data_IF_990292075000
#
_entry.id   IF_990292075000
#
_cell.length_a   1.000
_cell.length_b   1.000
_cell.length_c   1.000
_cell.angle_alpha   90.00
_cell.angle_beta   90.00
_cell.angle_gamma   90.00
#
_symmetry.space_group_name_H-M   'P 1'
#
loop_
_entity.id
_entity.type
_entity.pdbx_description
1 polymer ?
#
# COMPACT_ATOMS: atom_id res chain seq x y z
N UNK A 1 -8.78 -22.08 11.98
CA UNK A 1 -7.96 -20.95 11.46
C UNK A 1 -6.65 -21.34 11.94
N UNK A 2 -5.32 -20.40 11.59
CA UNK A 2 -4.18 -20.84 11.79
C UNK A 2 -3.87 -19.91 13.60
N UNK A 3 -3.71 -20.53 14.88
CA UNK A 3 -3.65 -20.18 15.41
C UNK A 3 -2.36 -19.21 15.77
N UNK A 4 -1.15 -19.58 15.03
CA UNK A 4 0.23 -19.10 15.40
C UNK A 4 0.47 -18.01 14.16
N UNK A 5 -0.76 -18.11 13.43
CA UNK A 5 -0.61 -16.84 12.46
C UNK A 5 -1.47 -15.70 13.33
N UNK A 6 -2.87 -15.96 13.85
CA UNK A 6 -3.27 -15.06 15.05
C UNK A 6 -2.21 -14.62 16.03
N UNK A 7 -1.56 -15.53 16.71
CA UNK A 7 -0.87 -14.69 17.66
C UNK A 7 0.03 -14.22 17.67
N UNK A 8 1.20 -14.20 16.26
CA UNK A 8 2.07 -13.48 16.15
C UNK A 8 1.73 -12.18 15.37
N UNK A 9 0.18 -12.16 14.63
CA UNK A 9 -0.24 -11.30 14.14
C UNK A 9 -0.75 -10.02 15.44
N UNK A 10 -1.33 -10.81 16.39
CA UNK A 10 -1.57 -10.46 18.16
C UNK A 10 -0.01 -9.55 18.58
N UNK A 11 0.85 -10.36 18.75
CA UNK A 11 1.71 -10.06 19.22
C UNK A 11 2.54 -8.91 18.35
N UNK A 12 2.85 -8.22 17.29
CA UNK A 12 3.18 -7.79 16.23
C UNK A 12 2.23 -6.06 16.81
N UNK A 13 1.02 -6.50 16.63
CA UNK A 13 0.11 -5.16 16.59
C UNK A 13 0.24 -4.88 18.25
N UNK A 14 0.47 -5.57 19.00
CA UNK A 14 0.60 -4.93 20.58
C UNK A 14 2.03 -4.51 20.70
N UNK A 15 2.97 -4.68 19.94
CA UNK A 15 4.49 -4.47 19.81
C UNK A 15 4.30 -2.90 19.23
N UNK A 16 3.31 -2.81 17.64
CA UNK A 16 3.06 -1.87 17.41
C UNK A 16 2.02 -0.56 18.43
N UNK A 17 1.06 -0.89 19.04
CA UNK A 17 0.80 -0.17 19.87
C UNK A 17 1.58 1.07 20.90
N UNK A 18 2.74 -0.34 21.52
CA UNK A 18 3.36 0.24 22.26
C UNK A 18 4.29 1.21 21.88
N UNK A 19 4.66 1.40 20.75
CA UNK A 19 5.37 2.55 19.85
C UNK A 19 4.54 3.33 19.78
N UNK A 20 3.36 3.07 19.49
CA UNK A 20 2.68 4.54 18.87
C UNK A 20 2.48 5.08 20.19
N UNK A 21 1.91 4.41 21.58
CA UNK A 21 2.07 4.74 22.62
C UNK A 21 3.33 5.86 22.85
N UNK A 22 4.19 5.20 22.44
CA UNK A 22 5.77 5.87 22.48
C UNK A 22 5.93 7.26 21.80
N UNK A 23 5.69 7.32 20.63
CA UNK A 23 5.66 8.10 19.81
C UNK A 23 4.99 9.73 19.76
N UNK A 24 3.84 9.24 20.60
CA UNK A 24 2.37 10.32 20.60
C UNK A 24 2.56 10.86 21.87
N UNK A 25 3.01 10.22 22.73
CA UNK A 25 3.12 10.96 24.20
C UNK A 25 3.30 12.28 24.62
N UNK A 26 3.42 12.77 23.35
CA UNK A 26 3.93 14.31 23.57
C UNK A 26 3.17 15.11 22.80
N UNK A 27 2.51 14.31 22.40
CA UNK A 27 1.18 14.93 21.04
C UNK A 27 -0.26 15.32 22.16
N UNK A 28 -0.79 16.64 21.69
CA UNK A 28 -2.27 16.42 22.54
C UNK A 28 -3.07 15.51 22.53
N UNK A 29 -2.89 14.81 21.08
CA UNK A 29 -3.85 13.54 20.81
C UNK A 29 -3.60 12.13 21.16
N UNK A 30 -2.58 11.93 21.81
CA UNK A 30 -2.28 10.65 22.53
C UNK A 30 -2.92 9.88 22.80
N UNK A 31 -4.06 9.87 23.26
CA UNK A 31 -4.89 8.88 24.04
C UNK A 31 -5.80 8.63 22.58
N UNK A 32 -5.77 9.78 21.32
CA UNK A 32 -6.92 9.68 20.63
C UNK A 32 -6.38 8.04 19.48
N UNK A 33 -5.16 8.65 19.26
CA UNK A 33 -3.67 7.43 18.37
C UNK A 33 -4.29 6.48 18.85
N UNK A 34 -3.75 6.23 20.14
CA UNK A 34 -3.93 4.70 21.12
C UNK A 34 -5.22 3.74 20.97
N UNK A 35 -5.80 4.92 21.20
CA UNK A 35 -7.64 4.10 21.49
C UNK A 35 -7.96 3.69 19.78
N UNK A 36 -7.77 4.88 18.88
CA UNK A 36 -7.55 4.33 17.24
C UNK A 36 -7.21 2.72 17.33
N UNK A 37 -6.20 3.14 17.36
CA UNK A 37 -5.17 1.48 16.75
C UNK A 37 -5.75 0.28 18.32
N UNK A 38 -6.16 0.42 19.11
CA UNK A 38 -6.79 -0.67 20.04
C UNK A 38 -7.67 -0.78 19.24
N UNK A 39 -8.50 -0.03 19.02
CA UNK A 39 -10.38 -0.27 18.13
C UNK A 39 -10.13 -0.65 16.90
N UNK A 40 -9.33 -0.22 15.80
CA UNK A 40 -8.21 -1.62 14.87
C UNK A 40 -8.20 -2.58 15.08
N UNK A 41 -7.31 -2.82 16.05
CA UNK A 41 -7.03 -4.12 16.58
C UNK A 41 -7.98 -5.03 17.10
N UNK A 42 -8.81 -4.63 17.36
CA UNK A 42 -9.98 -5.62 17.86
C UNK A 42 -10.69 -5.75 16.78
N UNK A 43 -11.24 -5.16 15.77
CA UNK A 43 -12.21 -5.09 14.49
C UNK A 43 -11.48 -5.90 13.77
N UNK A 44 -9.95 -5.80 13.58
CA UNK A 44 -9.10 -7.35 13.11
C UNK A 44 -9.33 -8.56 13.45
N UNK A 45 -9.31 -8.27 14.94
CA UNK A 45 -9.65 -10.47 15.70
C UNK A 45 -10.73 -10.46 14.80
N UNK A 46 -11.86 -9.43 14.98
CA UNK A 46 -13.34 -9.89 14.74
C UNK A 46 -13.40 -10.17 12.87
N UNK A 47 -12.85 -10.07 12.11
CA UNK A 47 -12.77 -9.76 10.80
C UNK A 47 -12.35 -11.51 10.77
N UNK A 48 -10.83 -11.90 11.51
CA UNK A 48 -10.43 -12.98 11.46
C UNK A 48 -11.31 -13.79 11.53
N UNK A 49 -11.75 -13.95 12.85
CA UNK A 49 -12.84 -14.83 13.25
C UNK A 49 -13.69 -15.08 12.03
N UNK A 50 -14.06 -13.94 11.86
CA UNK A 50 -15.55 -13.79 10.36
C UNK A 50 -14.84 -15.17 9.60
N UNK A 51 -13.51 -14.29 8.82
CA UNK A 51 -12.75 -14.86 8.18
C UNK A 51 -12.30 -16.43 7.65
N UNK A 52 -12.15 -16.98 8.91
CA UNK A 52 -11.84 -18.06 9.01
C UNK A 52 -13.15 -19.37 8.79
N UNK A 53 -14.98 -18.63 8.41
CA UNK A 53 -15.51 -19.25 8.60
C UNK A 53 -16.23 -19.09 6.63
N UNK A 54 -15.26 -18.33 6.37
CA UNK A 54 -15.95 -18.32 4.81
C UNK A 54 -14.67 -19.17 3.85
N UNK A 55 -15.46 -19.88 2.76
CA UNK A 55 -15.13 -20.18 1.46
C UNK A 55 -14.85 -19.52 0.65
N UNK A 56 -13.63 -19.10 0.74
CA UNK A 56 -13.01 -18.21 -0.31
C UNK A 56 -13.21 -18.67 -1.78
N UNK A 57 -12.63 -19.77 -2.26
CA UNK A 57 -12.85 -20.54 -3.53
C UNK A 57 -14.58 -20.80 -4.14
N UNK A 58 -15.36 -20.52 -3.14
CA UNK A 58 -16.90 -20.77 -3.45
C UNK A 58 -17.23 -19.45 -3.84
N UNK A 59 -16.82 -18.43 -2.60
CA UNK A 59 -17.30 -17.07 -2.91
C UNK A 59 -16.71 -16.02 -3.86
N UNK A 60 -15.43 -16.53 -4.62
CA UNK A 60 -15.23 -16.32 -5.54
C UNK A 60 -15.67 -16.18 -6.57
N UNK A 61 -15.75 -18.13 -6.48
CA UNK A 61 -16.07 -18.15 -8.21
C UNK A 61 -17.48 -17.40 -8.51
N UNK A 62 -18.54 -17.14 -7.74
CA UNK A 62 -19.66 -17.43 -7.58
C UNK A 62 -19.86 -15.35 -7.54
N UNK A 63 -19.09 -14.89 -6.95
CA UNK A 63 -18.81 -13.14 -6.52
C UNK A 63 -17.84 -12.56 -7.40
N UNK A 64 -17.36 -12.92 -8.60
CA UNK A 64 -15.87 -12.78 -8.87
C UNK A 64 -16.38 -11.10 -9.86
N UNK A 65 -17.38 -10.73 -10.50
CA UNK A 65 -18.03 -9.45 -11.06
C UNK A 65 -18.26 -8.56 -10.33
N UNK A 66 -18.73 -9.67 -9.23
CA UNK A 66 -18.98 -7.97 -8.17
C UNK A 66 -17.93 -7.66 -7.73
N UNK A 67 -16.54 -8.88 -7.07
CA UNK A 67 -15.18 -8.21 -6.87
C UNK A 67 -14.48 -7.25 -7.29
N UNK A 68 -14.65 -7.42 -8.71
CA UNK A 68 -13.79 -6.62 -10.01
C UNK A 68 -14.69 -5.23 -10.00
N UNK A 69 -16.11 -5.36 -9.78
CA UNK A 69 -16.89 -4.05 -9.92
C UNK A 69 -16.48 -3.31 -8.61
N UNK A 70 -16.31 -4.04 -7.45
CA UNK A 70 -15.68 -3.33 -6.14
C UNK A 70 -14.78 -2.48 -6.62
N UNK A 71 -13.33 -3.32 -6.68
CA UNK A 71 -12.39 -3.11 -6.99
C UNK A 71 -12.07 -1.72 -7.66
N UNK A 72 -12.89 -1.60 -8.62
CA UNK A 72 -12.66 -0.55 -9.34
C UNK A 72 -13.89 0.64 -8.89
N UNK A 73 -14.91 0.48 -8.55
CA UNK A 73 -15.61 1.27 -7.76
C UNK A 73 -15.16 2.40 -6.86
N UNK A 74 -14.62 1.12 -5.50
CA UNK A 74 -13.59 1.58 -4.64
C UNK A 74 -12.84 2.83 -4.86
N UNK A 75 -12.44 2.16 -5.56
CA UNK A 75 -10.84 3.20 -6.42
C UNK A 75 -11.78 4.41 -6.98
N UNK A 76 -12.71 4.31 -7.84
CA UNK A 76 -13.58 5.46 -8.19
C UNK A 76 -13.88 6.48 -7.11
N UNK A 77 -14.58 5.83 -6.04
CA UNK A 77 -14.61 6.71 -4.81
C UNK A 77 -14.19 7.93 -4.09
N UNK A 78 -12.85 7.72 -4.54
CA UNK A 78 -11.45 9.04 -4.08
C UNK A 78 -12.30 10.28 -5.04
N UNK A 79 -12.32 10.22 -6.52
CA UNK A 79 -13.00 11.16 -7.38
C UNK A 79 -13.96 12.03 -6.90
N UNK A 80 -14.99 11.21 -5.69
CA UNK A 80 -15.80 12.23 -5.16
C UNK A 80 -16.06 13.19 -4.57
N UNK A 81 -16.05 13.83 -3.98
CA UNK A 81 -16.15 15.12 -2.44
C UNK A 81 -15.69 14.40 -1.12
N UNK A 82 -15.96 12.86 -1.22
CA UNK A 82 -15.13 12.00 -0.26
C UNK A 82 -13.69 12.00 0.01
N UNK A 83 -13.16 11.85 -1.61
CA UNK A 83 -11.85 11.96 -1.43
C UNK A 83 -10.86 13.18 -1.20
N UNK A 84 -9.87 12.65 0.13
CA UNK A 84 -8.91 13.80 0.83
C UNK A 84 -7.39 13.40 -0.13
N UNK A 85 -6.87 14.73 -0.07
CA UNK A 85 -5.70 14.97 -0.31
C UNK A 85 -4.75 14.84 0.75
N UNK A 86 -3.39 13.94 0.33
CA UNK A 86 -2.74 14.32 2.10
C UNK A 86 -1.30 13.91 0.80
N UNK A 87 0.07 14.83 1.16
CA UNK A 87 0.74 14.84 0.44
C UNK A 87 0.79 14.81 -0.57
N UNK A 88 -0.10 15.57 -1.42
CA UNK A 88 -0.50 15.19 -3.16
C UNK A 88 -0.49 14.25 -3.50
N UNK A 89 -1.32 13.16 -2.49
CA UNK A 89 -1.72 11.99 -3.31
C UNK A 89 -2.98 11.95 -3.12
N UNK A 90 -4.17 11.63 -3.40
CA UNK A 90 -5.45 11.54 -3.12
C UNK A 90 -5.80 9.83 -2.98
N UNK A 91 -5.54 9.63 -1.99
CA UNK A 91 -5.65 8.56 -1.11
C UNK A 91 -6.36 7.73 0.04
N UNK A 92 -7.18 8.62 0.34
CA UNK A 92 -8.32 8.61 1.61
C UNK A 92 -9.57 9.18 1.87
N UNK A 93 -10.50 8.57 1.82
CA UNK A 93 -11.43 8.68 1.88
C UNK A 93 -11.87 8.92 3.27
N UNK A 94 -12.23 10.35 3.52
CA UNK A 94 -12.80 11.33 4.66
C UNK A 94 -14.44 10.52 5.38
N UNK A 95 -13.73 9.58 5.95
CA UNK A 95 -15.28 9.07 6.39
C UNK A 95 -15.90 10.08 7.91
N UNK A 96 -15.32 11.02 8.10
CA UNK A 96 -15.87 12.13 8.89
C UNK A 96 -16.75 12.89 8.31
N UNK A 97 -17.04 12.90 6.95
CA UNK A 97 -18.05 13.55 6.06
C UNK A 97 -19.30 12.97 5.80
N UNK A 98 -19.66 11.64 6.22
CA UNK A 98 -20.85 10.91 6.49
C UNK A 98 -21.27 10.29 7.71
N UNK A 99 -19.93 10.18 8.49
CA UNK A 99 -20.26 9.70 9.83
C UNK A 99 -19.46 10.72 10.80
N UNK A 100 -20.00 12.00 11.19
CA UNK A 100 -19.27 12.80 11.90
C UNK A 100 -19.07 12.43 13.40
N UNK A 101 -17.79 13.07 13.72
CA UNK A 101 -16.62 12.91 14.72
C UNK A 101 -16.12 11.44 14.70
N UNK A 102 -16.30 10.41 12.96
CA UNK A 102 -15.56 9.65 13.13
C UNK A 102 -13.99 9.22 12.89
N UNK A 103 -13.35 8.40 13.48
CA UNK A 103 -11.74 9.08 13.91
C UNK A 103 -10.64 8.32 12.79
N UNK A 104 -11.81 7.82 11.90
CA UNK A 104 -10.48 6.88 10.89
C UNK A 104 -10.60 7.16 9.43
N UNK A 105 -9.87 8.22 8.50
CA UNK A 105 -9.94 7.84 7.25
C UNK A 105 -9.59 6.24 7.23
N UNK A 106 -10.35 6.06 5.86
CA UNK A 106 -10.45 4.88 5.00
C UNK A 106 -9.26 4.90 3.63
N UNK A 107 -8.44 3.51 3.68
CA UNK A 107 -7.46 4.01 2.73
C UNK A 107 -8.24 2.95 1.57
N UNK A 108 -8.73 3.45 0.08
CA UNK A 108 -9.44 2.04 -0.90
C UNK A 108 -8.23 1.06 -1.27
N UNK A 109 -7.10 1.46 -1.53
CA UNK A 109 -5.78 1.02 -1.74
C UNK A 109 -5.67 0.21 -1.65
N UNK A 110 -5.53 -0.04 -0.02
CA UNK A 110 -5.44 -1.50 1.12
C UNK A 110 -6.80 -2.04 0.99
N UNK A 111 -7.84 -2.15 1.12
CA UNK A 111 -8.75 -2.36 1.27
C UNK A 111 -9.12 -3.33 -0.10
N UNK A 112 -8.28 -2.77 -1.55
CA UNK A 112 -9.27 -3.45 -2.66
C UNK A 112 -7.86 -4.12 -2.83
N UNK A 113 -6.79 -4.49 -2.70
CA UNK A 113 -5.76 -5.33 -2.22
C UNK A 113 -6.42 -6.54 -2.38
N UNK A 114 -6.76 -6.68 -1.33
CA UNK A 114 -7.42 -8.43 -0.61
C UNK A 114 -8.06 -9.19 -2.06
N UNK A 115 -9.60 -8.13 -2.04
CA UNK A 115 -10.01 -8.90 -3.63
C UNK A 115 -8.87 -8.59 -5.21
N UNK A 116 -8.03 -7.73 -5.10
CA UNK A 116 -7.16 -7.88 -6.15
C UNK A 116 -6.14 -9.39 -5.67
N UNK A 117 -5.62 -9.77 -4.87
CA UNK A 117 -5.29 -11.26 -4.73
C UNK A 117 -5.89 -11.94 -4.93
N UNK A 118 -6.98 -12.07 -4.42
CA UNK A 118 -8.44 -13.18 -4.73
C UNK A 118 -8.67 -13.82 -5.95
N UNK A 119 -9.06 -12.86 -6.75
CA UNK A 119 -9.22 -12.46 -8.48
C UNK A 119 -7.91 -13.06 -9.28
N UNK A 120 -6.53 -12.88 -9.10
CA UNK A 120 -5.61 -13.46 -9.66
C UNK A 120 -5.64 -14.84 -9.04
N UNK A 121 -5.96 -15.08 -7.82
CA UNK A 121 -5.92 -16.46 -7.56
C UNK A 121 -6.93 -17.43 -8.48
N UNK A 122 -8.03 -16.58 -8.15
CA UNK A 122 -9.17 -17.44 -8.97
C UNK A 122 -8.61 -17.49 -10.80
N UNK A 123 -8.20 -16.39 -11.27
CA UNK A 123 -7.67 -16.55 -12.52
C UNK A 123 -6.77 -17.45 -13.32
N UNK A 124 -6.08 -17.43 -12.20
CA UNK A 124 -5.42 -18.44 -12.46
C UNK A 124 -5.23 -20.57 -11.78
N UNK A 125 -6.29 -20.33 -11.19
CA UNK A 125 -7.09 -21.82 -10.86
C UNK A 125 -7.65 -21.95 -11.97
N UNK A 126 -8.55 -21.14 -12.04
CA UNK A 126 -9.56 -21.21 -13.75
C UNK A 126 -9.17 -21.69 -15.08
N UNK A 127 -7.31 -20.65 -15.12
CA UNK A 127 -6.80 -21.13 -15.95
C UNK A 127 -6.63 -22.41 -16.02
N UNK A 128 -6.08 -23.03 -15.29
CA UNK A 128 -5.53 -24.84 -14.86
C UNK A 128 -6.60 -25.75 -15.13
N UNK A 129 -7.81 -25.09 -14.36
CA UNK A 129 -9.00 -25.87 -14.86
C UNK A 129 -9.39 -26.25 -15.91
N UNK A 130 -9.44 -25.10 -16.71
CA UNK A 130 -9.65 -25.51 -17.98
C UNK A 130 -8.50 -26.32 -19.01
N UNK A 131 -7.28 -26.94 -18.67
CA UNK A 131 -6.41 -27.06 -19.18
C UNK A 131 -5.27 -26.70 -19.76
N UNK A 132 -5.30 -25.22 -19.59
CA UNK A 132 -4.69 -23.95 -20.67
C UNK A 132 -3.20 -24.06 -19.49
N UNK A 133 -2.39 -23.66 -21.02
CA UNK A 133 -0.86 -23.38 -20.70
C UNK A 133 -1.17 -22.08 -19.89
N UNK A 134 -1.04 -22.37 -18.50
CA UNK A 134 -0.57 -20.79 -17.79
C UNK A 134 0.41 -19.97 -18.63
N UNK A 135 1.32 -20.03 -18.86
CA UNK A 135 1.98 -19.25 -19.77
C UNK A 135 2.11 -19.03 -21.08
N UNK A 136 0.74 -19.56 -21.74
CA UNK A 136 0.58 -19.11 -23.00
C UNK A 136 0.34 -17.79 -22.89
N UNK A 137 0.88 -16.82 -24.20
CA UNK A 137 0.75 -15.62 -24.10
C UNK A 137 -0.99 -14.65 -24.08
N UNK A 138 -2.17 -15.70 -24.15
CA UNK A 138 -3.20 -14.93 -23.78
C UNK A 138 -3.90 -15.67 -22.26
N UNK A 139 -3.30 -16.65 -21.60
CA UNK A 139 -3.34 -16.56 -20.01
C UNK A 139 -2.58 -15.41 -19.41
N UNK A 140 -1.32 -15.11 -19.96
CA UNK A 140 -0.37 -13.91 -19.48
C UNK A 140 -0.90 -13.00 -19.35
N UNK A 141 -2.06 -12.51 -21.29
CA UNK A 141 -2.25 -11.37 -20.97
C UNK A 141 -3.34 -10.97 -20.43
N UNK A 142 -4.36 -12.16 -19.83
CA UNK A 142 -5.60 -12.30 -19.11
C UNK A 142 -4.91 -11.74 -17.44
N UNK A 143 -3.97 -12.30 -16.96
CA UNK A 143 -3.45 -11.80 -15.97
C UNK A 143 -2.99 -10.35 -15.94
N UNK A 144 -2.04 -10.11 -16.75
CA UNK A 144 -1.70 -9.04 -16.91
C UNK A 144 -2.77 -7.34 -17.31
N UNK A 145 -3.72 -8.18 -17.67
CA UNK A 145 -5.07 -6.94 -18.23
C UNK A 145 -5.35 -6.40 -17.02
N UNK A 146 -5.99 -7.90 -15.96
CA UNK A 146 -6.11 -7.47 -14.60
C UNK A 146 -5.33 -6.54 -13.85
N UNK A 147 -4.18 -6.52 -13.88
CA UNK A 147 -3.18 -5.93 -13.12
C UNK A 147 -2.94 -4.43 -13.41
N UNK A 148 -2.85 -4.82 -14.90
CA UNK A 148 -2.79 -2.99 -15.59
C UNK A 148 -4.09 -2.21 -15.48
N UNK A 149 -5.18 -3.07 -15.58
CA UNK A 149 -6.29 -1.85 -14.98
C UNK A 149 -6.06 -1.36 -14.02
N UNK A 150 -5.65 -2.08 -12.81
CA UNK A 150 -5.50 -1.68 -11.14
C UNK A 150 -4.66 -0.74 -11.13
N UNK A 151 -3.37 -1.17 -11.59
CA UNK A 151 -2.06 0.07 -11.34
C UNK A 151 -2.94 1.08 -12.36
N UNK A 152 -3.17 1.14 -13.50
CA UNK A 152 -3.58 2.51 -13.99
C UNK A 152 -4.46 3.09 -13.36
N UNK A 153 -5.54 2.43 -12.98
CA UNK A 153 -6.61 3.31 -11.96
C UNK A 153 -5.88 4.23 -10.90
N UNK A 154 -5.06 3.60 -10.07
CA UNK A 154 -4.06 3.84 -8.38
C UNK A 154 -3.45 4.98 -9.32
N UNK A 155 -2.42 4.90 -10.50
CA UNK A 155 -1.55 5.76 -10.96
C UNK A 155 -2.27 6.80 -11.11
N UNK A 156 -3.70 6.83 -12.04
CA UNK A 156 -4.15 8.30 -12.28
C UNK A 156 -5.04 8.42 -11.16
N UNK A 157 -5.78 7.82 -10.56
CA UNK A 157 -6.99 8.34 -9.64
C UNK A 157 -6.27 8.65 -8.48
N UNK A 158 -5.12 8.17 -7.53
CA UNK A 158 -4.63 7.67 -6.59
C UNK A 158 -3.33 8.91 -6.24
N UNK A 159 -2.57 8.75 -7.46
CA UNK A 159 -1.05 9.64 -7.90
C UNK A 159 0.21 8.71 -7.19
N UNK A 160 -0.43 7.44 -6.44
CA UNK A 160 0.25 6.95 -6.05
C UNK A 160 1.33 5.62 -6.23
N UNK A 161 2.72 6.25 -7.09
CA UNK A 161 3.45 5.36 -7.46
C UNK A 161 4.18 4.07 -6.50
N UNK A 162 3.84 4.74 -4.98
CA UNK A 162 4.13 3.28 -4.08
C UNK A 162 3.55 2.16 -3.98
N UNK A 163 1.87 2.72 -4.53
CA UNK A 163 1.14 1.42 -4.23
C UNK A 163 1.65 0.79 -5.97
N UNK A 164 1.32 1.86 -6.62
CA UNK A 164 1.42 0.89 -7.89
C UNK A 164 2.50 -0.30 -8.28
N UNK A 165 3.80 0.11 -7.54
CA UNK A 165 4.59 -0.69 -6.96
C UNK A 165 4.25 -1.87 -6.79
N UNK A 166 3.65 -2.03 -5.37
CA UNK A 166 2.91 -3.04 -4.35
C UNK A 166 2.72 -4.22 -5.21
N UNK A 167 0.97 -3.53 -5.85
CA UNK A 167 0.53 -4.09 -6.71
C UNK A 167 1.27 -5.00 -8.15
N UNK A 168 2.35 -4.62 -8.45
CA UNK A 168 2.74 -5.30 -9.42
C UNK A 168 4.01 -6.28 -8.70
N UNK A 169 4.23 -5.70 -7.39
CA UNK A 169 5.25 -7.00 -6.72
C UNK A 169 4.01 -8.29 -6.38
N UNK A 170 2.88 -7.87 -5.79
CA UNK A 170 1.89 -9.33 -6.20
C UNK A 170 1.49 -9.62 -6.88
N UNK A 171 1.52 -8.83 -8.32
CA UNK A 171 1.05 -9.53 -9.23
C UNK A 171 2.46 -10.60 -9.65
N UNK A 172 3.49 -10.06 -9.96
CA UNK A 172 4.56 -10.83 -10.13
C UNK A 172 4.90 -12.33 -9.25
N UNK A 173 4.53 -12.41 -8.16
CA UNK A 173 4.78 -13.20 -7.03
C UNK A 173 3.36 -14.13 -7.24
N UNK A 174 2.41 -13.27 -7.21
CA UNK A 174 1.16 -14.29 -7.41
C UNK A 174 1.02 -15.49 -8.59
N UNK A 175 2.01 -14.34 -9.84
CA UNK A 175 1.91 -15.18 -11.36
C UNK A 175 2.93 -16.34 -10.89
N UNK A 176 3.99 -16.24 -10.24
CA UNK A 176 5.35 -17.08 -10.26
C UNK A 176 5.00 -18.08 -9.47
N UNK A 177 3.96 -17.84 -8.55
CA UNK A 177 3.55 -19.31 -7.69
C UNK A 177 2.75 -20.30 -8.52
N UNK A 178 1.66 -19.10 -9.18
CA UNK A 178 0.79 -20.04 -10.28
C UNK A 178 1.49 -20.67 -11.50
N UNK A 179 2.90 -20.52 -11.69
CA UNK A 179 3.93 -21.43 -12.85
C UNK A 179 3.40 -20.53 -14.17
N UNK A 180 3.76 -19.43 -13.85
CA UNK A 180 4.26 -18.61 -15.29
C UNK A 180 5.72 -18.70 -15.09
N UNK A 181 6.31 -19.05 -16.69
CA UNK A 181 7.53 -19.43 -16.90
C UNK A 181 8.32 -17.82 -17.09
N UNK A 182 9.35 -17.93 -16.56
CA UNK A 182 10.60 -16.72 -16.01
C UNK A 182 10.60 -15.90 -17.65
N UNK A 183 10.12 -16.40 -18.55
CA UNK A 183 10.78 -15.26 -19.97
C UNK A 183 9.88 -14.48 -19.76
N UNK A 184 8.38 -14.51 -19.48
CA UNK A 184 7.30 -13.24 -19.19
C UNK A 184 7.82 -12.08 -18.29
N UNK A 185 8.32 -12.88 -16.84
CA UNK A 185 8.77 -11.60 -16.55
C UNK A 185 10.30 -11.09 -16.66
N UNK A 186 10.81 -11.74 -17.20
CA UNK A 186 11.98 -11.05 -18.25
C UNK A 186 12.04 -10.30 -18.93
N UNK A 187 10.80 -10.76 -19.82
CA UNK A 187 9.99 -9.51 -20.94
C UNK A 187 9.08 -8.46 -20.22
N UNK A 188 8.90 -8.63 -19.26
CA UNK A 188 7.76 -7.71 -18.47
C UNK A 188 8.94 -6.63 -17.97
N UNK A 189 9.60 -7.35 -16.94
CA UNK A 189 10.82 -6.46 -16.61
C UNK A 189 11.67 -5.43 -17.56
N UNK A 190 12.04 -6.04 -18.71
CA UNK A 190 12.68 -5.56 -19.74
C UNK A 190 11.63 -4.31 -20.06
N UNK A 191 10.83 -4.69 -20.55
CA UNK A 191 9.28 -3.25 -21.26
C UNK A 191 9.55 -2.55 -20.15
N UNK A 192 9.67 -2.84 -18.67
CA UNK A 192 9.10 -1.84 -17.85
C UNK A 192 10.15 -0.75 -17.78
N UNK A 193 11.64 -1.72 -17.41
CA UNK A 193 13.42 -0.70 -17.67
C UNK A 193 13.00 0.19 -18.76
N UNK A 194 12.70 -0.29 -20.20
CA UNK A 194 12.93 0.39 -21.62
C UNK A 194 11.88 1.64 -21.39
N UNK A 195 10.00 1.05 -20.62
CA UNK A 195 9.14 2.70 -20.90
C UNK A 195 10.17 3.69 -19.46
N UNK A 196 10.25 3.00 -18.30
CA UNK A 196 11.34 4.13 -17.18
C UNK A 196 12.17 5.06 -18.15
N UNK A 197 13.41 4.10 -18.82
CA UNK A 197 14.35 4.93 -19.49
C UNK A 197 13.77 6.10 -20.77
N UNK A 198 12.50 5.18 -21.45
CA UNK A 198 12.11 5.91 -22.28
C UNK A 198 11.59 7.77 -21.86
N UNK A 199 10.91 7.46 -20.80
CA UNK A 199 10.39 8.43 -19.78
C UNK A 199 11.16 9.33 -19.19
N UNK A 200 12.34 8.94 -18.75
CA UNK A 200 13.28 9.74 -18.42
C UNK A 200 14.26 10.60 -19.44
N UNK A 201 14.08 10.13 -20.49
CA UNK A 201 15.09 10.97 -21.70
C UNK A 201 13.58 11.85 -22.32
N UNK A 202 12.67 11.31 -22.23
CA UNK A 202 11.40 12.51 -23.29
C UNK A 202 10.63 13.09 -22.39
N UNK A 203 9.88 12.05 -21.74
CA UNK A 203 9.02 13.17 -20.84
C UNK A 203 9.37 14.00 -19.53
N UNK A 204 10.54 13.35 -19.04
CA UNK A 204 10.85 13.95 -17.74
C UNK A 204 11.66 15.04 -17.68
N UNK A 205 12.27 15.60 -18.81
CA UNK A 205 12.69 16.64 -19.20
C UNK A 205 12.32 17.45 -19.63
N UNK A 206 10.88 17.54 -19.66
CA UNK A 206 9.86 18.92 -19.98
C UNK A 206 9.26 19.47 -18.56
N UNK A 207 9.98 20.81 -19.11
CA UNK A 207 9.21 21.14 -17.45
C UNK A 207 7.98 21.07 -16.11
N UNK A 208 6.98 20.38 -17.39
CA UNK A 208 5.83 20.30 -16.76
C UNK A 208 6.46 19.26 -15.78
N UNK A 209 6.87 18.31 -15.94
CA UNK A 209 7.29 17.07 -14.74
C UNK A 209 8.48 17.10 -13.91
N UNK A 210 8.97 18.54 -14.17
CA UNK A 210 10.13 19.04 -12.85
C UNK A 210 9.45 18.19 -11.49
N UNK A 211 8.57 18.32 -11.45
CA UNK A 211 8.27 18.05 -10.25
C UNK A 211 8.90 16.42 -9.69
N UNK A 212 8.28 15.34 -10.78
CA UNK A 212 8.17 14.01 -10.33
C UNK A 212 10.19 14.49 -10.43
N UNK A 213 10.62 14.99 -11.52
CA UNK A 213 12.38 14.91 -11.60
C UNK A 213 12.60 14.85 -10.23
N UNK A 214 12.85 15.89 -9.82
CA UNK A 214 13.18 16.70 -8.57
C UNK A 214 12.58 15.61 -7.28
N UNK A 215 11.54 15.11 -7.45
CA UNK A 215 11.49 13.51 -6.26
C UNK A 215 12.15 12.70 -6.46
N UNK A 216 12.36 12.09 -8.21
CA UNK A 216 13.66 11.26 -7.75
C UNK A 216 14.69 11.64 -7.61
N UNK A 217 15.58 12.76 -7.78
CA UNK A 217 16.69 13.57 -7.91
C UNK A 217 16.85 13.34 -5.90
N UNK A 218 15.81 13.59 -5.47
CA UNK A 218 16.02 14.07 -3.53
C UNK A 218 16.24 12.90 -2.93
N UNK A 219 15.50 11.74 -4.29
CA UNK A 219 15.64 10.67 -3.12
C UNK A 219 17.25 9.58 -3.49
N UNK A 220 17.70 10.03 -4.63
CA UNK A 220 19.50 9.73 -4.69
C UNK A 220 20.63 10.94 -4.10
N UNK A 221 19.65 12.62 -3.42
CA UNK A 221 20.71 13.37 -2.63
C UNK A 221 19.78 14.26 -2.02
N UNK A 222 19.78 13.76 -0.81
CA UNK A 222 19.22 14.86 0.10
C UNK A 222 18.84 16.26 0.23
N UNK A 223 20.40 16.22 -0.39
CA UNK A 223 20.99 18.20 0.35
C UNK A 223 20.38 19.06 -0.82
N UNK A 224 19.63 17.92 -2.07
CA UNK A 224 18.84 18.79 -3.02
C UNK A 224 17.66 20.06 -2.32
N UNK A 225 17.08 19.16 -1.48
CA UNK A 225 15.75 19.93 -0.59
C UNK A 225 15.63 19.75 0.40
N UNK A 226 17.00 20.16 1.62
CA UNK A 226 17.03 20.05 2.82
C UNK A 226 15.68 20.81 3.91
N UNK A 227 15.60 21.33 3.23
CA UNK A 227 13.77 22.12 4.53
C UNK A 227 12.34 21.64 3.60
N UNK A 228 12.52 20.74 2.44
CA UNK A 228 11.45 20.45 2.27
C UNK A 228 11.49 18.80 2.46
N UNK A 229 11.52 17.95 0.85
CA UNK A 229 11.07 16.66 0.48
C UNK A 229 12.22 15.88 1.06
N UNK A 230 13.68 16.28 1.60
CA UNK A 230 14.87 15.61 2.21
C UNK A 230 14.48 15.40 3.25
N UNK A 231 14.38 17.04 3.89
CA UNK A 231 14.12 17.20 5.45
C UNK A 231 13.45 15.44 6.05
N UNK A 232 12.41 15.00 6.14
CA UNK A 232 11.67 13.97 6.75
C UNK A 232 12.60 12.70 6.73
N UNK A 233 13.74 12.56 5.39
CA UNK A 233 14.50 11.64 5.06
C UNK A 233 15.79 12.05 5.62
N UNK A 234 16.18 13.07 5.64
CA UNK A 234 17.29 13.33 6.92
C UNK A 234 16.94 12.90 8.43
N UNK A 235 15.94 13.39 8.93
CA UNK A 235 15.68 13.08 10.27
C UNK A 235 15.49 12.14 10.39
N UNK A 236 14.76 10.94 9.64
CA UNK A 236 14.41 9.64 9.81
C UNK A 236 16.30 8.73 9.71
N UNK A 237 17.08 9.38 8.91
CA UNK A 237 18.59 8.44 9.07
C UNK A 237 19.37 8.92 10.08
N UNK A 238 19.27 10.40 10.79
CA UNK A 238 19.61 10.82 12.31
C UNK A 238 18.94 10.24 12.87
N UNK A 239 17.67 9.67 13.05
CA UNK A 239 16.62 9.06 14.06
C UNK A 239 17.64 7.35 14.19
N UNK A 240 17.52 6.84 12.82
CA UNK A 240 18.35 5.69 12.63
C UNK A 240 19.21 5.35 13.24
N UNK A 241 20.13 6.46 12.86
CA UNK A 241 21.62 6.28 13.15
C UNK A 241 22.13 6.91 14.57
N UNK A 242 21.34 7.53 15.03
CA UNK A 242 21.13 7.55 16.45
C UNK A 242 20.63 6.29 17.47
N UNK A 243 19.72 5.60 16.95
CA UNK A 243 19.49 4.31 17.64
C UNK A 243 20.18 3.13 17.37
N UNK A 244 21.34 3.30 16.66
CA UNK A 244 21.93 2.56 16.55
C UNK A 244 21.28 0.59 15.99
N UNK A 245 21.67 -0.16 16.38
CA UNK A 245 21.16 -1.43 16.67
C UNK A 245 20.21 -2.09 17.81
N UNK A 246 20.69 -1.24 18.77
CA UNK A 246 19.58 -1.67 20.16
C UNK A 246 18.23 -0.79 20.09
N UNK A 247 18.60 0.55 19.78
CA UNK A 247 17.63 1.70 19.58
C UNK A 247 17.79 2.57 20.86
N UNK A 248 17.32 3.57 21.08
CA UNK A 248 17.48 4.59 21.91
C UNK A 248 16.88 4.07 23.52
N UNK A 249 16.35 2.99 23.51
CA UNK A 249 15.25 2.13 24.57
C UNK A 249 13.73 3.30 24.28
N UNK A 250 12.82 2.55 25.08
CA UNK A 250 11.61 2.75 25.11
C UNK A 250 11.03 4.12 25.47
N UNK A 251 10.87 5.04 25.16
CA UNK A 251 10.66 6.14 25.73
C UNK A 251 11.59 7.22 25.46
N UNK A 252 12.84 7.17 25.03
CA UNK A 252 13.60 7.50 25.10
C UNK A 252 14.10 8.40 24.04
N UNK A 253 13.41 7.87 22.70
CA UNK A 253 13.55 8.46 21.48
C UNK A 253 14.10 10.38 20.94
N UNK A 254 15.14 10.20 21.21
CA UNK A 254 15.48 11.62 20.32
C UNK A 254 14.38 12.68 19.53
N UNK A 255 14.00 12.25 19.09
CA UNK A 255 13.22 12.82 18.06
C UNK A 255 11.51 12.44 18.17
N UNK A 256 11.33 11.20 19.05
CA UNK A 256 10.17 11.59 19.21
C UNK A 256 9.52 12.02 20.45
N UNK A 257 10.71 12.60 21.40
CA UNK A 257 10.33 12.73 22.56
C UNK A 257 10.96 14.20 22.47
N UNK A 258 11.08 14.61 21.93
CA UNK A 258 11.54 16.23 21.70
C UNK A 258 10.67 16.89 21.54
N UNK A 259 10.70 18.03 22.00
CA UNK A 259 9.28 18.82 21.96
C UNK A 259 9.02 19.63 20.64
N UNK A 260 10.01 19.19 19.80
CA UNK A 260 10.58 19.12 18.12
C UNK A 260 9.69 19.13 17.16
N UNK A 261 8.60 18.13 17.65
CA UNK A 261 7.92 17.05 17.15
C UNK A 261 6.04 18.00 17.25
N UNK A 262 5.92 19.06 17.55
CA UNK A 262 4.80 20.42 17.74
C UNK A 262 5.46 21.06 16.85
N UNK A 263 6.69 21.38 16.29
CA UNK A 263 6.71 22.16 15.58
C UNK A 263 7.35 22.36 13.73
N UNK A 264 6.85 20.97 13.60
CA UNK A 264 6.51 20.37 11.80
C UNK A 264 5.19 20.60 11.32
N UNK A 265 4.88 21.47 9.91
CA UNK A 265 3.84 21.84 9.59
C UNK A 265 3.50 20.68 8.45
#
# INVERSE_FOLDING_TARGET
GDLLLLFLCLAASGYGLALIYSATRYLDNNNRNVIVQAVAICIGVVIYIVLTFVDFQLFVEKCWKWLVAFDVGFILLLLTPLGKESGGNRNWLALDRIIPHFPLDLQPNEIVKIPFILLLAWQAARIHQQERDISSPFSVAQLTGHTLLMVGLIAVVCGDIGMCVIYLFLFVTSSWMAGVKARWFALGGTCFVGAILGAWFTILQSDRFAYIRNRFMVVLDHSLDPLGAGFQQSRSLLAIGSGQLTGQGYLNGTQTQASYSAALP
#
